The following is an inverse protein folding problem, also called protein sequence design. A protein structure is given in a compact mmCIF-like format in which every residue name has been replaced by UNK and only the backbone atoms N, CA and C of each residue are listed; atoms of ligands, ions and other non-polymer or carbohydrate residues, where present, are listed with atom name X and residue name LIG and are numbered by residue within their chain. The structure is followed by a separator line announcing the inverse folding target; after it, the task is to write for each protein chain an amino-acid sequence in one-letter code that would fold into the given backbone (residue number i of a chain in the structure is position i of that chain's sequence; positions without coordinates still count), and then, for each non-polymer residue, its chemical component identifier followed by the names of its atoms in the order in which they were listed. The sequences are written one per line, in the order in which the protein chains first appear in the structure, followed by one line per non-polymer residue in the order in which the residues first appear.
data_IF_552078032045
#
_entry.id   IF_552078032045
#
_cell.length_a   1.000
_cell.length_b   1.000
_cell.length_c   1.000
_cell.angle_alpha   90.00
_cell.angle_beta   90.00
_cell.angle_gamma   90.00
#
_symmetry.space_group_name_H-M   'P 1'
#
loop_
_entity.id
_entity.type
_entity.pdbx_description
1 polymer ?
#
# COMPACT_ATOMS: atom_id res chain seq x y z
N UNK A 1 -42.32 -3.67 -7.78
CA UNK A 1 -41.36 -2.77 -7.91
C UNK A 1 -41.26 -2.89 -9.73
N UNK A 2 -41.89 -0.96 -10.51
CA UNK A 2 -42.03 -1.32 -11.49
C UNK A 2 -41.51 -0.73 -12.16
N UNK A 3 -40.83 -1.69 -13.34
CA UNK A 3 -39.81 -1.26 -14.32
C UNK A 3 -39.49 0.56 -15.13
N UNK A 4 -40.21 1.42 -14.26
CA UNK A 4 -39.95 2.75 -14.49
C UNK A 4 -38.69 3.44 -13.29
N UNK A 5 -38.53 2.87 -12.71
CA UNK A 5 -37.04 3.52 -11.73
C UNK A 5 -35.58 2.56 -12.47
N UNK A 6 -35.73 2.06 -13.39
CA UNK A 6 -34.61 1.34 -14.21
C UNK A 6 -34.03 2.52 -15.08
N UNK A 7 -35.25 2.92 -15.60
CA UNK A 7 -35.39 4.41 -17.15
C UNK A 7 -34.61 5.32 -16.15
N UNK A 8 -34.99 5.89 -15.04
CA UNK A 8 -34.50 7.17 -14.52
C UNK A 8 -33.02 7.05 -14.23
N UNK A 9 -32.74 5.86 -13.74
CA UNK A 9 -31.09 5.67 -13.23
C UNK A 9 -30.36 5.78 -14.72
N UNK A 10 -30.77 5.04 -15.83
CA UNK A 10 -29.98 4.68 -16.91
C UNK A 10 -30.30 6.14 -17.41
N UNK A 11 -30.80 7.36 -17.34
CA UNK A 11 -30.66 8.21 -17.84
C UNK A 11 -29.65 9.38 -17.63
N UNK A 12 -29.11 9.09 -16.08
CA UNK A 12 -28.73 10.23 -15.28
C UNK A 12 -26.89 10.03 -15.95
N UNK A 13 -26.93 8.17 -16.23
CA UNK A 13 -25.08 8.38 -16.04
C UNK A 13 -25.26 8.62 -17.74
N UNK A 14 -26.23 8.70 -18.43
CA UNK A 14 -25.67 9.37 -19.80
C UNK A 14 -25.43 10.98 -20.74
N UNK A 15 -25.43 12.01 -19.08
CA UNK A 15 -25.14 13.03 -19.38
C UNK A 15 -23.56 13.66 -19.26
N UNK A 16 -22.62 12.57 -18.72
CA UNK A 16 -21.12 13.15 -18.16
C UNK A 16 -20.12 12.88 -19.61
N UNK A 17 -20.40 12.86 -20.00
CA UNK A 17 -20.34 12.39 -21.76
C UNK A 17 -19.26 13.76 -22.03
N UNK A 18 -17.89 13.91 -22.45
CA UNK A 18 -17.44 15.20 -22.70
C UNK A 18 -17.36 16.51 -22.15
N UNK A 19 -16.25 16.48 -20.70
CA UNK A 19 -15.79 17.32 -20.50
C UNK A 19 -13.80 16.96 -20.58
N UNK A 20 -13.46 17.57 -21.82
CA UNK A 20 -12.14 17.51 -21.50
C UNK A 20 -11.48 17.00 -20.26
N UNK A 21 -11.25 16.28 -19.77
CA UNK A 21 -10.55 16.15 -18.36
C UNK A 21 -8.52 16.47 -19.06
N UNK A 22 -8.15 17.29 -19.13
CA UNK A 22 -7.16 17.40 -19.32
C UNK A 22 -6.64 16.80 -17.69
N UNK A 23 -5.61 15.50 -18.38
CA UNK A 23 -5.04 14.92 -17.11
C UNK A 23 -4.39 15.61 -16.35
N UNK A 24 -4.40 16.14 -15.50
CA UNK A 24 -3.19 17.22 -14.37
C UNK A 24 -2.28 16.22 -14.62
N UNK A 25 -0.39 16.45 -15.08
CA UNK A 25 0.46 15.64 -14.67
C UNK A 25 1.26 15.79 -13.39
N UNK A 26 0.35 14.90 -12.82
CA UNK A 26 0.99 14.79 -11.35
C UNK A 26 2.37 13.78 -10.69
N UNK A 27 3.29 14.09 -11.58
CA UNK A 27 4.78 14.30 -11.81
C UNK A 27 4.75 14.48 -10.34
N UNK A 28 5.34 13.91 -9.17
CA UNK A 28 6.06 14.55 -7.97
C UNK A 28 7.29 15.93 -8.69
N UNK A 29 7.14 16.78 -7.58
CA UNK A 29 8.73 17.62 -8.00
C UNK A 29 9.51 16.52 -6.90
N UNK A 30 10.97 16.10 -7.33
CA UNK A 30 12.04 15.25 -6.96
C UNK A 30 13.38 16.58 -6.45
N UNK A 31 13.65 16.46 -5.22
CA UNK A 31 15.11 17.31 -4.53
C UNK A 31 15.69 16.34 -4.05
N UNK A 32 16.85 16.51 -4.85
CA UNK A 32 17.89 15.24 -4.14
C UNK A 32 19.28 16.04 -3.73
N UNK A 33 19.42 15.72 -2.45
CA UNK A 33 20.62 16.65 -1.46
C UNK A 33 21.89 15.91 -1.21
N UNK A 34 22.46 15.78 -1.60
CA UNK A 34 23.78 14.69 -1.84
C UNK A 34 25.20 15.44 -1.13
N UNK A 35 25.61 15.09 0.23
CA UNK A 35 26.74 15.81 0.61
C UNK A 35 27.74 14.81 -0.32
N UNK A 36 28.87 16.05 -0.67
CA UNK A 36 29.70 15.85 -1.78
C UNK A 36 31.12 15.80 -0.69
N UNK A 37 31.21 16.81 0.11
CA UNK A 37 32.34 16.87 0.98
C UNK A 37 31.62 17.69 2.42
N UNK A 38 32.42 17.34 3.44
CA UNK A 38 32.00 18.12 4.39
C UNK A 38 30.94 19.42 4.83
N UNK A 39 30.12 19.06 5.19
CA UNK A 39 29.24 20.33 5.05
C UNK A 39 28.64 20.99 3.64
N UNK A 40 29.44 20.28 1.97
CA UNK A 40 28.79 20.48 1.19
C UNK A 40 27.87 19.59 0.28
N UNK A 41 26.88 20.47 0.36
CA UNK A 41 25.67 19.50 -0.50
C UNK A 41 25.74 20.18 -1.63
N UNK A 42 25.55 19.09 -2.84
CA UNK A 42 25.31 19.84 -4.28
C UNK A 42 23.40 19.00 -4.29
N UNK A 43 22.74 19.92 -4.59
CA UNK A 43 21.29 19.91 -4.77
C UNK A 43 21.07 19.90 -6.11
N UNK A 44 19.76 18.87 -6.40
CA UNK A 44 19.39 18.42 -7.77
C UNK A 44 18.15 18.14 -7.59
N UNK A 45 17.37 19.29 -8.52
CA UNK A 45 15.54 19.16 -8.29
C UNK A 45 15.05 19.23 -10.14
N UNK A 46 14.43 18.18 -9.87
CA UNK A 46 13.43 18.08 -10.52
C UNK A 46 11.79 18.74 -10.92
N UNK A 47 11.47 19.60 -11.91
CA UNK A 47 10.53 19.96 -11.90
C UNK A 47 9.51 19.69 -13.43
N UNK A 48 8.14 18.92 -13.61
CA UNK A 48 7.42 18.49 -14.55
C UNK A 48 7.35 19.90 -15.09
N UNK A 49 7.08 19.57 -16.44
CA UNK A 49 7.45 20.86 -17.80
C UNK A 49 5.28 21.17 -17.46
N UNK A 50 4.74 20.65 -16.48
CA UNK A 50 3.57 21.31 -16.34
C UNK A 50 3.34 22.40 -15.01
N UNK A 51 4.47 22.92 -14.78
CA UNK A 51 4.78 24.05 -14.42
C UNK A 51 5.43 24.87 -15.17
N UNK A 52 4.44 26.49 -15.39
CA UNK A 52 5.41 27.21 -16.13
C UNK A 52 6.69 27.69 -15.82
N UNK A 53 7.56 28.63 -16.56
CA UNK A 53 9.12 28.80 -15.53
C UNK A 53 9.65 29.71 -14.98
N UNK A 54 7.95 30.67 -14.83
CA UNK A 54 8.06 31.73 -13.82
C UNK A 54 7.61 31.50 -12.25
N UNK A 55 6.75 30.18 -11.97
CA UNK A 55 6.71 30.01 -11.22
C UNK A 55 7.10 28.07 -10.74
N UNK A 56 8.84 28.13 -11.20
CA UNK A 56 9.42 26.85 -10.78
C UNK A 56 9.96 27.00 -9.26
N UNK A 57 9.47 25.68 -8.91
CA UNK A 57 9.87 25.92 -7.21
C UNK A 57 10.99 25.96 -6.91
N UNK A 58 12.01 26.65 -5.77
CA UNK A 58 13.31 26.67 -5.45
C UNK A 58 13.78 25.85 -4.16
N UNK A 59 14.54 24.93 -3.94
CA UNK A 59 15.03 24.44 -2.62
C UNK A 59 15.63 25.79 -1.76
N UNK A 60 14.55 25.37 -0.26
CA UNK A 60 15.01 26.45 0.78
C UNK A 60 16.34 25.59 1.83
N UNK A 61 17.09 26.33 2.40
CA UNK A 61 18.25 25.44 3.17
C UNK A 61 17.90 26.25 4.11
N UNK A 62 18.91 25.96 5.34
CA UNK A 62 18.66 26.88 6.53
C UNK A 62 19.69 28.18 6.31
N UNK A 63 19.85 29.53 7.25
CA UNK A 63 19.87 30.82 6.75
C UNK A 63 21.83 30.50 6.69
N UNK A 64 22.48 29.67 7.37
CA UNK A 64 23.76 29.78 7.62
C UNK A 64 24.41 28.21 6.07
N UNK A 65 23.43 28.36 5.18
CA UNK A 65 23.88 27.89 4.32
C UNK A 65 23.75 28.68 2.89
N UNK A 66 25.27 28.51 2.20
CA UNK A 66 25.51 29.86 1.56
C UNK A 66 25.52 29.23 -0.08
N UNK A 67 25.04 29.50 -1.12
CA UNK A 67 24.82 28.96 -2.18
C UNK A 67 26.45 29.85 -2.74
N UNK A 68 26.78 28.77 -3.51
CA UNK A 68 28.23 29.16 -4.08
C UNK A 68 28.37 29.57 -5.26
N UNK A 69 27.16 29.06 -6.10
CA UNK A 69 26.91 29.75 -7.38
C UNK A 69 25.56 29.55 -7.63
N UNK A 70 24.82 30.97 -8.53
CA UNK A 70 23.59 30.80 -9.08
C UNK A 70 22.83 29.12 -9.59
N UNK A 71 21.94 29.15 -9.37
CA UNK A 71 21.03 27.23 -9.71
C UNK A 71 21.07 27.53 -11.38
N UNK A 72 21.91 26.57 -12.19
CA UNK A 72 21.92 25.96 -13.28
C UNK A 72 20.79 25.09 -13.40
N UNK A 73 19.84 26.41 -13.97
CA UNK A 73 19.00 25.52 -15.08
C UNK A 73 19.06 24.92 -16.43
N UNK A 74 18.75 23.43 -16.57
CA UNK A 74 18.68 22.70 -17.69
C UNK A 74 17.58 22.38 -18.22
N UNK A 75 16.80 22.80 -19.37
CA UNK A 75 14.96 21.87 -19.91
C UNK A 75 15.36 20.65 -20.49
N UNK A 76 14.78 19.43 -19.89
CA UNK A 76 15.50 17.84 -20.77
C UNK A 76 14.60 17.78 -20.57
N UNK A 77 13.78 17.52 -21.84
CA UNK A 77 12.72 16.91 -22.23
C UNK A 77 11.21 17.33 -21.52
N UNK A 78 11.15 16.40 -21.14
CA UNK A 78 9.37 16.73 -19.78
C UNK A 78 9.68 16.96 -18.58
N UNK A 79 10.67 17.36 -18.36
CA UNK A 79 10.85 18.19 -16.99
C UNK A 79 12.04 19.30 -17.15
N UNK A 80 12.26 20.67 -16.24
CA UNK A 80 12.68 21.10 -15.63
C UNK A 80 13.58 20.84 -14.50
N UNK A 81 15.24 20.58 -14.83
CA UNK A 81 16.03 19.68 -13.95
C UNK A 81 17.07 21.50 -13.45
N UNK A 82 17.30 22.03 -11.83
CA UNK A 82 17.99 22.78 -11.32
C UNK A 82 19.26 22.02 -10.83
N UNK A 83 20.26 22.61 -10.41
CA UNK A 83 21.18 22.25 -10.11
C UNK A 83 22.53 23.33 -9.27
N UNK A 84 22.51 23.48 -8.04
CA UNK A 84 22.96 24.29 -7.08
C UNK A 84 23.78 23.68 -6.08
N UNK A 85 24.96 23.88 -5.73
CA UNK A 85 25.98 23.53 -4.49
C UNK A 85 25.53 24.35 -3.29
N UNK A 86 25.48 23.91 -2.46
CA UNK A 86 25.38 24.72 -0.90
C UNK A 86 26.40 24.36 0.24
N UNK A 87 27.34 25.12 0.39
CA UNK A 87 28.10 25.19 1.60
C UNK A 87 27.70 25.96 3.19
N UNK A 88 27.64 24.96 3.88
CA UNK A 88 26.80 24.81 5.24
C UNK A 88 28.23 24.93 6.40
N UNK A 89 26.99 25.82 7.54
CA UNK A 89 28.42 26.11 8.72
C UNK A 89 28.68 24.72 9.53
N UNK A 90 27.26 24.01 9.51
CA UNK A 90 27.21 22.70 10.40
C UNK A 90 26.46 21.93 9.23
N UNK A 91 26.47 20.46 9.35
CA UNK A 91 25.67 19.57 8.85
C UNK A 91 24.38 19.83 9.02
N UNK A 92 23.46 19.19 7.90
CA UNK A 92 21.81 19.52 7.53
C UNK A 92 21.36 18.31 8.70
N UNK A 93 21.45 17.40 9.45
CA UNK A 93 20.86 16.96 10.21
C UNK A 93 20.33 16.95 11.39
N UNK A 94 19.47 16.89 11.65
CA UNK A 94 18.36 17.68 12.71
C UNK A 94 17.77 19.48 12.01
N UNK A 95 18.60 19.79 10.82
CA UNK A 95 18.04 21.25 10.16
C UNK A 95 16.66 20.94 9.39
N UNK A 96 16.02 22.02 9.39
CA UNK A 96 14.70 22.20 7.72
C UNK A 96 15.00 22.69 7.29
N UNK A 97 15.04 21.67 6.21
CA UNK A 97 15.06 22.06 4.47
C UNK A 97 13.51 22.08 3.69
N UNK A 98 13.98 22.84 2.67
CA UNK A 98 12.06 22.97 2.15
C UNK A 98 12.42 23.34 0.90
N UNK A 99 11.13 23.34 -0.14
CA UNK A 99 10.91 23.96 -1.30
C UNK A 99 9.90 25.03 -1.16
N UNK A 100 10.51 25.83 -1.43
CA UNK A 100 10.08 27.42 -1.96
C UNK A 100 8.78 27.62 -3.06
N UNK A 101 7.96 27.71 -3.42
CA UNK A 101 7.17 27.74 -4.74
C UNK A 101 7.07 29.58 -4.89
N UNK A 102 7.14 30.22 -5.54
CA UNK A 102 7.44 31.68 -6.12
C UNK A 102 5.54 32.16 -6.11
N UNK A 103 5.12 31.26 -6.35
CA UNK A 103 3.12 31.54 -6.26
C UNK A 103 2.68 30.65 -5.25
N UNK A 104 1.99 29.87 -5.97
CA UNK A 104 1.23 28.38 -4.93
C UNK A 104 1.62 26.87 -5.38
N UNK A 105 2.07 26.09 -4.75
CA UNK A 105 1.52 24.98 -5.30
C UNK A 105 0.71 24.28 -5.85
N UNK A 106 0.75 24.04 -6.94
CA UNK A 106 -0.56 23.62 -7.72
C UNK A 106 -0.72 21.99 -7.56
N UNK A 107 -0.75 22.13 -6.60
CA UNK A 107 -1.30 20.25 -5.50
C UNK A 107 0.06 19.34 -5.60
N UNK A 108 1.23 19.73 -6.65
CA UNK A 108 2.38 18.79 -6.48
C UNK A 108 2.83 18.07 -5.17
N UNK A 109 2.52 16.86 -4.79
CA UNK A 109 3.95 16.35 -4.23
C UNK A 109 5.05 16.39 -4.17
N UNK A 110 6.22 16.12 -3.27
CA UNK A 110 7.84 16.52 -3.28
C UNK A 110 8.35 15.41 -2.33
N UNK A 111 8.88 15.02 -3.49
CA UNK A 111 10.06 13.59 -2.90
C UNK A 111 11.34 14.27 -2.68
N UNK A 112 11.58 14.63 -1.10
CA UNK A 112 12.63 15.23 -0.83
C UNK A 112 13.57 13.90 -0.28
N UNK A 113 14.70 13.57 -1.36
CA UNK A 113 16.28 12.80 -0.69
C UNK A 113 17.42 13.37 0.05
N UNK A 114 17.77 13.15 1.22
CA UNK A 114 19.22 13.97 1.91
C UNK A 114 20.19 12.53 1.36
N UNK A 115 21.19 12.57 0.95
CA UNK A 115 22.27 11.43 0.81
C UNK A 115 23.44 12.27 1.91
N UNK A 116 23.90 11.43 2.42
CA UNK A 116 25.02 11.86 3.75
C UNK A 116 26.07 11.49 3.59
N UNK A 117 27.60 12.28 3.23
CA UNK A 117 28.69 11.23 3.19
C UNK A 117 28.98 10.03 3.77
N UNK A 118 28.89 9.88 4.66
CA UNK A 118 28.38 8.59 5.76
C UNK A 118 27.66 7.77 5.23
N UNK A 119 27.21 8.07 3.89
CA UNK A 119 26.31 6.46 3.10
C UNK A 119 25.07 6.87 3.86
N UNK A 120 24.88 7.64 4.92
CA UNK A 120 23.12 7.59 5.58
C UNK A 120 22.36 7.96 4.72
N UNK A 121 21.14 8.21 4.35
CA UNK A 121 19.87 8.45 3.57
C UNK A 121 18.83 8.54 4.33
N UNK A 122 17.87 9.85 3.78
CA UNK A 122 16.63 10.37 4.93
C UNK A 122 16.00 10.47 2.79
N UNK A 123 14.43 9.72 3.33
CA UNK A 123 13.63 10.29 2.48
C UNK A 123 12.38 10.69 3.23
N UNK A 124 12.03 12.01 2.42
CA UNK A 124 10.34 11.92 3.11
C UNK A 124 9.57 12.51 1.40
N UNK A 125 8.22 12.25 1.41
CA UNK A 125 7.50 12.52 0.57
C UNK A 125 6.25 13.64 1.24
N UNK A 126 6.76 14.87 0.68
CA UNK A 126 6.16 15.75 1.02
C UNK A 126 4.34 15.90 0.50
N UNK A 127 3.70 16.08 1.57
CA UNK A 127 2.21 16.85 0.65
C UNK A 127 1.83 17.84 0.15
N UNK A 128 1.01 18.00 -0.60
CA UNK A 128 1.04 19.47 -1.40
C UNK A 128 0.54 21.01 -0.53
N UNK A 129 0.66 20.63 0.66
CA UNK A 129 0.29 21.73 1.72
C UNK A 129 1.38 21.81 2.43
N UNK A 130 2.61 20.87 2.34
CA UNK A 130 4.17 20.03 3.18
C UNK A 130 4.94 21.45 2.22
N UNK A 131 5.79 22.02 2.63
CA UNK A 131 6.45 23.08 2.30
C UNK A 131 8.32 22.52 2.94
N UNK A 132 8.44 22.08 3.86
CA UNK A 132 9.81 22.09 4.93
C UNK A 132 9.33 20.83 5.58
N UNK A 133 10.78 20.50 5.89
CA UNK A 133 11.08 19.36 6.44
C UNK A 133 12.24 18.77 7.40
N UNK A 134 11.64 18.95 8.67
CA UNK A 134 13.23 18.59 9.82
C UNK A 134 13.58 17.66 9.42
N UNK A 135 15.20 17.40 9.01
CA UNK A 135 15.75 16.12 8.45
C UNK A 135 15.83 15.43 10.27
N UNK A 136 16.12 14.27 10.47
CA UNK A 136 16.06 13.96 11.48
C UNK A 136 17.03 13.76 11.84
N UNK A 137 18.04 13.80 13.11
CA UNK A 137 19.41 13.86 13.26
C UNK A 137 19.95 12.90 13.68
N UNK A 138 19.06 11.76 13.61
CA UNK A 138 19.40 10.57 14.04
C UNK A 138 18.51 8.93 12.50
N UNK A 139 18.86 8.76 12.45
CA UNK A 139 17.71 7.64 11.70
C UNK A 139 17.35 6.88 12.76
N UNK A 140 16.02 7.28 12.74
CA UNK A 140 14.95 6.72 14.24
C UNK A 140 14.21 5.20 13.83
N UNK A 141 15.25 3.84 13.35
CA UNK A 141 14.71 2.71 13.52
C UNK A 141 13.18 2.82 13.89
N UNK A 142 12.81 3.27 15.05
CA UNK A 142 11.48 3.52 16.02
C UNK A 142 10.41 4.36 15.31
N UNK A 143 10.97 5.48 14.62
CA UNK A 143 10.05 6.03 14.01
C UNK A 143 9.35 5.02 12.37
N UNK A 144 10.31 4.73 11.49
CA UNK A 144 10.24 3.66 10.62
C UNK A 144 9.67 2.80 10.88
N UNK A 145 10.29 2.20 12.22
CA UNK A 145 8.58 1.09 12.65
C UNK A 145 7.48 0.89 12.77
N UNK A 146 7.07 2.18 13.29
CA UNK A 146 5.49 2.44 13.61
C UNK A 146 4.74 2.70 12.96
N UNK A 147 5.38 3.25 11.90
CA UNK A 147 4.87 3.99 10.52
C UNK A 147 4.81 2.82 9.61
N UNK A 148 5.90 1.78 9.23
CA UNK A 148 5.23 0.43 8.33
C UNK A 148 4.41 -0.46 9.04
N UNK A 149 4.57 -0.70 10.15
CA UNK A 149 3.47 -1.33 11.30
C UNK A 149 1.95 -0.52 10.88
N UNK A 150 1.44 0.67 11.10
CA UNK A 150 0.73 1.30 10.20
C UNK A 150 0.26 1.02 8.90
N UNK A 151 0.92 1.40 7.96
CA UNK A 151 0.73 0.54 6.96
C UNK A 151 0.66 -0.51 6.29
N UNK A 152 1.21 -1.61 6.94
CA UNK A 152 0.82 -2.79 7.19
C UNK A 152 -0.72 -3.21 7.87
N UNK A 153 -1.30 -2.83 8.88
CA UNK A 153 -2.74 -2.68 9.31
C UNK A 153 -3.64 -2.11 7.98
N UNK A 154 -2.94 -0.96 7.80
CA UNK A 154 -4.13 -0.28 6.43
C UNK A 154 -4.71 -1.36 5.48
N UNK A 155 -3.16 -1.79 5.01
CA UNK A 155 -3.06 -2.24 3.75
C UNK A 155 -3.70 -3.75 3.66
N UNK A 156 -4.25 -4.03 4.70
CA UNK A 156 -4.87 -6.19 5.27
C UNK A 156 -6.52 -5.62 5.42
N UNK A 157 -6.71 -4.40 5.81
CA UNK A 157 -8.18 -3.67 5.97
C UNK A 157 -8.55 -3.38 4.60
N UNK A 158 -7.98 -2.08 3.97
CA UNK A 158 -8.40 -2.16 2.57
C UNK A 158 -8.76 -3.21 1.69
N UNK A 159 -7.73 -4.10 1.71
CA UNK A 159 -7.76 -5.40 0.98
C UNK A 159 -9.44 -6.39 1.06
N UNK A 160 -9.64 -6.20 0.64
CA UNK A 160 -11.60 -7.09 0.73
C UNK A 160 -11.32 -8.39 0.21
N UNK A 161 -10.20 -8.89 -0.51
CA UNK A 161 -10.12 -9.88 -0.94
C UNK A 161 -9.38 -11.04 0.85
N UNK A 162 -8.06 -10.18 1.02
CA UNK A 162 -7.05 -10.72 1.86
C UNK A 162 -8.20 -11.03 3.17
N UNK A 163 -9.45 -9.67 3.84
CA UNK A 163 -10.32 -9.94 4.68
C UNK A 163 -11.69 -11.80 4.07
N UNK A 164 -11.54 -11.67 3.08
CA UNK A 164 -12.49 -12.02 3.05
C UNK A 164 -11.87 -13.88 2.27
N UNK A 165 -10.78 -13.65 2.64
CA UNK A 165 -9.69 -15.12 2.45
C UNK A 165 -9.32 -15.61 4.10
N UNK A 166 -9.13 -14.76 5.15
CA UNK A 166 -9.41 -14.49 6.59
C UNK A 166 -10.48 -15.06 7.05
N UNK A 167 -11.43 -14.77 6.35
CA UNK A 167 -12.72 -15.08 7.27
C UNK A 167 -12.79 -16.85 6.57
N UNK A 168 -12.44 -17.07 5.48
CA UNK A 168 -12.54 -18.08 4.91
C UNK A 168 -12.00 -19.26 5.69
N UNK A 169 -10.71 -18.68 6.28
CA UNK A 169 -9.90 -19.36 6.79
C UNK A 169 -10.33 -19.92 8.62
N UNK A 170 -10.79 -18.72 8.93
CA UNK A 170 -11.45 -19.15 10.57
C UNK A 170 -12.57 -20.12 10.32
N UNK A 171 -13.14 -20.56 8.92
CA UNK A 171 -14.16 -21.99 8.68
C UNK A 171 -13.60 -23.26 8.59
N UNK A 172 -12.22 -23.11 8.05
CA UNK A 172 -11.55 -24.10 7.80
C UNK A 172 -10.76 -24.88 8.54
N UNK A 173 -10.20 -23.69 9.55
CA UNK A 173 -9.07 -24.58 10.39
C UNK A 173 -9.56 -24.64 11.48
N UNK A 174 -11.42 -24.21 11.88
CA UNK A 174 -12.16 -24.89 13.45
C UNK A 174 -11.55 -24.47 14.67
N UNK A 175 -9.73 -24.36 14.81
CA UNK A 175 -9.54 -24.63 16.21
C UNK A 175 -8.55 -23.17 16.05
N UNK A 176 -8.68 -22.30 17.43
CA UNK A 176 -7.67 -21.09 17.53
C UNK A 176 -6.45 -21.50 17.11
N UNK A 177 -5.57 -22.38 17.58
CA UNK A 177 -4.52 -23.24 17.43
C UNK A 177 -4.28 -22.84 15.87
N UNK A 178 -5.08 -23.40 15.08
CA UNK A 178 -4.49 -24.47 14.04
C UNK A 178 -5.23 -23.16 13.13
N UNK A 179 -6.01 -21.76 13.44
CA UNK A 179 -5.87 -20.54 12.57
C UNK A 179 -4.89 -19.65 12.62
N UNK A 180 -4.33 -19.48 13.98
CA UNK A 180 -3.00 -18.87 13.94
C UNK A 180 -1.79 -19.03 13.39
N UNK A 181 -1.30 -20.48 13.30
CA UNK A 181 -0.43 -20.81 12.72
C UNK A 181 -1.01 -20.77 11.31
N UNK A 182 -1.74 -20.99 10.56
CA UNK A 182 -2.84 -21.05 9.15
C UNK A 182 -2.37 -19.61 8.35
N UNK A 183 -2.73 -18.49 9.80
CA UNK A 183 -2.54 -16.80 9.27
C UNK A 183 -1.24 -16.67 9.27
N UNK A 184 -0.22 -17.35 10.36
CA UNK A 184 1.17 -16.66 10.52
C UNK A 184 1.70 -17.24 9.10
N UNK A 185 1.61 -18.58 9.05
CA UNK A 185 1.70 -19.54 7.75
C UNK A 185 1.99 -18.66 6.09
N UNK A 186 0.81 -18.13 6.16
CA UNK A 186 -0.18 -16.73 5.34
C UNK A 186 1.05 -16.05 5.32
N UNK A 187 1.10 -15.10 6.39
CA UNK A 187 1.79 -13.97 6.43
C UNK A 187 3.29 -13.98 6.02
N UNK A 188 4.22 -15.37 6.59
CA UNK A 188 5.55 -15.40 6.49
C UNK A 188 5.87 -15.69 4.62
N UNK A 189 4.66 -16.67 4.32
CA UNK A 189 5.02 -17.41 2.65
C UNK A 189 4.77 -15.61 1.84
N UNK A 190 3.87 -15.00 2.24
CA UNK A 190 3.97 -13.78 1.68
C UNK A 190 4.82 -12.19 1.62
N UNK A 191 5.89 -12.81 3.13
CA UNK A 191 6.67 -11.92 3.21
C UNK A 191 7.81 -12.12 2.51
N UNK A 192 7.64 -13.47 1.73
CA UNK A 192 9.39 -14.31 1.22
C UNK A 192 8.91 -13.43 -0.33
N UNK A 193 7.43 -13.93 -0.77
CA UNK A 193 7.52 -13.34 -1.87
C UNK A 193 7.10 -11.88 -2.49
N UNK A 194 6.73 -11.05 -1.07
CA UNK A 194 7.18 -9.47 -1.52
C UNK A 194 8.18 -9.06 -1.14
N UNK A 195 9.45 -9.51 -0.63
CA UNK A 195 10.78 -9.47 -0.69
C UNK A 195 11.18 -9.89 -1.93
N UNK A 196 10.89 -10.74 -2.75
CA UNK A 196 11.29 -11.16 -3.68
C UNK A 196 11.02 -10.03 -4.71
N UNK A 197 10.06 -9.80 -4.74
CA UNK A 197 9.75 -9.06 -5.62
C UNK A 197 9.75 -7.55 -5.29
N UNK A 198 10.40 -7.28 -4.13
CA UNK A 198 11.01 -5.67 -4.04
C UNK A 198 12.02 -5.14 -4.67
N UNK A 199 12.52 -6.85 -4.00
CA UNK A 199 14.11 -6.74 -4.12
C UNK A 199 14.67 -7.35 -5.85
N UNK A 200 13.41 -7.04 -6.94
CA UNK A 200 13.63 -7.41 -8.17
C UNK A 200 14.37 -8.92 -8.50
N UNK A 201 13.98 -9.96 -7.97
CA UNK A 201 14.50 -10.94 -8.43
C UNK A 201 13.84 -11.69 -8.75
N UNK A 202 12.16 -11.65 -9.06
CA UNK A 202 10.85 -12.25 -9.15
C UNK A 202 10.13 -11.02 -10.02
N UNK A 203 9.76 -10.44 -11.11
CA UNK A 203 8.74 -10.06 -11.85
C UNK A 203 7.68 -10.92 -12.33
N UNK A 204 6.26 -10.11 -11.88
CA UNK A 204 5.30 -11.28 -12.59
C UNK A 204 4.49 -9.50 -12.74
N UNK A 205 3.87 -9.78 -13.43
CA UNK A 205 2.41 -8.94 -14.28
C UNK A 205 1.22 -8.83 -13.13
N UNK A 206 1.10 -7.86 -12.54
CA UNK A 206 0.29 -7.61 -12.10
C UNK A 206 -1.56 -7.97 -12.07
N UNK A 207 -1.74 -7.71 -13.27
CA UNK A 207 -3.39 -8.05 -13.42
C UNK A 207 -3.52 -9.74 -13.31
N UNK A 208 -2.54 -11.08 -13.68
CA UNK A 208 -2.65 -12.14 -13.54
C UNK A 208 -2.55 -12.86 -11.89
N UNK A 209 -1.67 -11.72 -11.19
CA UNK A 209 -1.58 -12.29 -10.20
C UNK A 209 -2.62 -11.89 -8.92
N UNK A 210 -3.29 -10.20 -9.63
CA UNK A 210 -5.01 -10.00 -8.61
C UNK A 210 -5.97 -11.18 -8.90
N UNK A 211 -5.97 -12.02 -10.04
CA UNK A 211 -6.46 -12.45 -10.80
C UNK A 211 -6.74 -13.44 -10.12
N UNK A 212 -5.65 -14.84 -9.90
CA UNK A 212 -5.62 -15.71 -8.68
C UNK A 212 -6.11 -15.47 -7.40
N UNK A 213 -5.40 -14.22 -7.21
CA UNK A 213 -5.77 -13.71 -5.39
C UNK A 213 -7.22 -14.26 -5.27
N UNK A 214 -7.93 -13.18 -6.22
CA UNK A 214 -9.45 -13.67 -6.42
C UNK A 214 -9.97 -14.92 -6.68
N UNK A 215 -9.57 -15.65 -7.23
CA UNK A 215 -9.43 -16.91 -7.37
C UNK A 215 -9.23 -17.94 -6.39
N UNK A 216 -8.00 -17.21 -5.19
CA UNK A 216 -8.21 -18.20 -4.41
C UNK A 216 -9.31 -18.26 -3.14
N UNK A 217 -10.28 -17.00 -3.01
CA UNK A 217 -11.34 -16.79 -2.17
C UNK A 217 -12.26 -17.59 -2.73
N UNK A 218 -12.79 -17.65 -4.06
CA UNK A 218 -13.34 -18.62 -4.54
C UNK A 218 -13.17 -19.85 -4.50
N UNK A 219 -11.76 -20.42 -4.17
CA UNK A 219 -11.63 -21.99 -3.71
C UNK A 219 -11.76 -22.35 -2.44
N UNK A 220 -11.18 -21.50 -1.86
CA UNK A 220 -11.89 -21.55 -0.56
C UNK A 220 -13.41 -21.83 -0.16
N UNK A 221 -14.03 -20.74 -0.34
CA UNK A 221 -15.47 -20.84 -0.88
C UNK A 221 -16.36 -21.85 -1.15
N UNK A 222 -15.12 -22.64 -2.31
CA UNK A 222 -15.96 -24.20 -2.68
C UNK A 222 -15.53 -24.99 -1.91
N UNK A 223 -14.47 -24.95 -0.98
CA UNK A 223 -13.85 -26.23 0.04
C UNK A 223 -14.93 -25.72 1.50
N UNK A 224 -15.38 -25.03 1.35
CA UNK A 224 -16.51 -24.51 2.76
C UNK A 224 -17.38 -25.16 1.76
N UNK A 225 -18.14 -24.92 1.35
CA UNK A 225 -19.41 -25.66 0.77
C UNK A 225 -19.52 -27.01 0.44
N UNK A 226 -18.38 -27.01 -0.03
CA UNK A 226 -18.45 -28.96 -0.16
C UNK A 226 -18.40 -29.34 1.22
N UNK A 227 -17.86 -29.06 2.02
CA UNK A 227 -17.73 -29.52 3.64
C UNK A 227 -17.45 -30.85 3.97
N UNK A 228 -16.00 -30.99 2.87
CA UNK A 228 -15.92 -32.40 3.06
C UNK A 228 -14.11 -32.22 3.57
N UNK A 229 -14.47 -32.81 4.83
CA UNK A 229 -13.63 -32.62 6.04
C UNK A 229 -12.38 -33.67 5.39
N UNK A 230 -12.15 -34.40 4.24
CA UNK A 230 -11.07 -35.34 4.12
C UNK A 230 -10.48 -34.54 3.24
N UNK A 231 -11.13 -33.81 2.53
CA UNK A 231 -10.40 -32.20 1.59
C UNK A 231 -8.59 -32.22 2.26
N UNK A 232 -8.04 -31.69 1.14
CA UNK A 232 -6.31 -31.38 1.50
C UNK A 232 -6.57 -29.79 2.38
N UNK A 233 -7.49 -29.53 2.02
CA UNK A 233 -7.57 -27.68 2.49
C UNK A 233 -8.12 -28.41 4.45
N UNK A 234 -8.79 -28.60 4.04
CA UNK A 234 -9.71 -28.90 6.01
C UNK A 234 -8.32 -29.85 6.74
N UNK A 235 -7.68 -30.86 6.41
CA UNK A 235 -6.79 -31.33 6.94
C UNK A 235 -5.24 -31.04 7.22
N UNK A 236 -5.10 -29.79 5.78
CA UNK A 236 -4.11 -29.51 6.65
C UNK A 236 -4.39 -27.83 5.42
N UNK A 237 -4.81 -26.75 6.75
CA UNK A 237 -5.18 -25.29 6.17
C UNK A 237 -3.30 -24.82 6.17
N UNK A 238 -2.77 -25.02 6.71
CA UNK A 238 -1.53 -24.27 7.12
C UNK A 238 -0.83 -24.28 5.42
N UNK A 239 -0.94 -25.88 5.15
CA UNK A 239 -0.08 -26.10 3.62
C UNK A 239 -0.72 -25.28 2.58
N UNK A 240 -2.54 -25.12 2.49
CA UNK A 240 -2.81 -24.59 1.68
C UNK A 240 -2.90 -22.94 1.69
N UNK A 241 -2.62 -22.59 3.14
CA UNK A 241 -2.41 -21.13 3.20
C UNK A 241 -1.06 -20.54 2.54
N UNK A 242 -0.08 -21.26 3.41
CA UNK A 242 1.31 -20.73 2.75
C UNK A 242 1.29 -20.94 1.43
N UNK A 243 0.51 -22.02 0.48
CA UNK A 243 0.93 -21.88 -1.00
C UNK A 243 -0.63 -20.40 -1.45
N UNK A 244 -0.97 -20.18 -0.97
CA UNK A 244 -2.02 -19.12 -1.48
C UNK A 244 -0.83 -17.50 -0.78
N UNK A 245 -0.59 -17.81 0.35
CA UNK A 245 0.62 -16.41 0.72
C UNK A 245 1.69 -16.48 -0.28
N UNK A 246 2.54 -17.62 -0.69
CA UNK A 246 3.27 -17.47 -1.51
C UNK A 246 2.78 -16.66 -2.95
N UNK A 247 1.34 -17.10 -3.42
CA UNK A 247 0.67 -16.57 -4.90
C UNK A 247 0.57 -15.11 -4.27
N UNK A 248 -0.11 -14.08 -3.29
CA UNK A 248 -0.17 -13.39 -3.00
C UNK A 248 0.76 -12.11 -2.73
N UNK A 249 1.51 -12.66 -2.44
CA UNK A 249 2.78 -11.47 -2.06
C UNK A 249 3.39 -10.95 -3.18
N UNK A 250 3.34 -11.27 -4.73
CA UNK A 250 3.53 -10.71 -5.53
C UNK A 250 2.50 -10.07 -5.85
N UNK A 251 1.14 -9.88 -5.72
CA UNK A 251 0.43 -8.35 -5.73
C UNK A 251 0.43 -7.06 -5.27
N UNK A 252 0.78 -7.23 -4.35
CA UNK A 252 1.36 -5.25 -3.59
C UNK A 252 3.14 -4.83 -3.88
N UNK A 253 3.78 -5.68 -5.04
CA UNK A 253 5.44 -5.12 -5.06
C UNK A 253 5.55 -4.15 -5.37
N UNK A 254 4.07 -3.63 -6.62
CA UNK A 254 4.42 -2.68 -7.81
C UNK A 254 4.41 -1.08 -6.83
N UNK A 255 3.34 -1.34 -6.08
CA UNK A 255 3.06 0.17 -4.59
C UNK A 255 4.93 0.24 -4.02
N UNK A 256 4.90 -1.15 -3.63
CA UNK A 256 6.19 -0.21 -2.58
C UNK A 256 7.56 -0.14 -3.52
N UNK A 257 7.80 0.11 -4.92
CA UNK A 257 8.74 -0.02 -5.50
C UNK A 257 8.72 1.63 -6.01
N UNK A 258 7.08 2.06 -6.09
CA UNK A 258 6.96 3.76 -6.37
C UNK A 258 6.71 4.19 -5.46
N UNK A 259 7.50 3.95 -4.04
CA UNK A 259 7.37 4.75 -2.62
C UNK A 259 8.77 5.37 -2.67
N UNK A 260 9.78 4.91 -3.51
CA UNK A 260 11.03 4.95 -3.52
C UNK A 260 11.91 5.01 -2.44
N UNK A 261 11.47 3.80 -1.53
CA UNK A 261 12.57 3.87 -0.17
C UNK A 261 14.20 4.01 0.36
N UNK A 262 14.54 4.51 0.64
CA UNK A 262 16.17 4.53 1.39
C UNK A 262 16.65 2.83 1.01
N UNK A 263 17.49 2.00 0.29
CA UNK A 263 17.48 0.87 0.82
C UNK A 263 18.24 0.24 2.03
N UNK A 264 18.65 1.24 2.93
CA UNK A 264 19.10 0.73 4.35
C UNK A 264 17.72 0.75 5.09
N UNK A 265 16.66 1.06 4.59
CA UNK A 265 15.25 0.92 5.49
C UNK A 265 14.62 0.06 4.86
N UNK A 266 14.55 -0.44 3.65
CA UNK A 266 13.94 -1.88 3.15
C UNK A 266 13.57 -3.27 4.27
N UNK A 267 14.85 -3.75 4.83
CA UNK A 267 14.80 -4.64 5.60
C UNK A 267 13.47 -4.77 6.62
N UNK A 268 13.98 -3.46 7.33
CA UNK A 268 13.32 -3.02 8.35
C UNK A 268 11.80 -2.59 8.07
N UNK A 269 11.08 -1.84 7.28
CA UNK A 269 10.48 -1.66 6.65
C UNK A 269 9.36 -2.40 6.23
N UNK A 270 10.22 -3.61 5.59
CA UNK A 270 9.26 -4.70 5.12
C UNK A 270 9.28 -5.86 6.49
N UNK A 271 10.36 -6.05 7.27
CA UNK A 271 10.04 -6.59 8.59
C UNK A 271 8.52 -5.95 9.00
N UNK A 272 8.99 -4.73 9.38
CA UNK A 272 7.32 -4.03 10.29
C UNK A 272 5.64 -4.07 9.68
N UNK A 273 6.09 -3.82 8.07
CA UNK A 273 4.75 -3.98 7.26
C UNK A 273 4.14 -5.40 7.58
N UNK A 274 5.14 -6.50 7.79
CA UNK A 274 4.33 -7.75 7.25
C UNK A 274 3.87 -7.97 9.10
N UNK A 275 4.70 -7.35 10.10
CA UNK A 275 4.26 -7.10 11.50
C UNK A 275 2.86 -6.40 11.94
N UNK A 276 2.97 -5.66 10.99
CA UNK A 276 1.55 -4.98 10.72
C UNK A 276 0.53 -5.60 10.14
N UNK A 277 0.59 -6.56 9.03
CA UNK A 277 -0.39 -7.10 8.36
C UNK A 277 -0.77 -8.03 9.46
N UNK A 278 0.38 -9.15 10.19
CA UNK A 278 -0.26 -10.29 10.71
C UNK A 278 -1.46 -9.58 11.89
N UNK A 279 -1.12 -8.40 12.96
CA UNK A 279 -1.59 -7.81 13.68
C UNK A 279 -2.90 -7.29 12.77
N UNK A 280 -2.71 -6.54 12.02
CA UNK A 280 -4.78 -6.17 11.56
C UNK A 280 -5.14 -7.67 11.00
N UNK A 281 -4.63 -8.86 10.69
CA UNK A 281 -5.64 -9.94 10.45
C UNK A 281 -5.85 -10.77 11.76
N UNK A 282 -5.29 -10.62 13.07
CA UNK A 282 -5.16 -10.97 14.06
C UNK A 282 -6.49 -10.23 14.80
N UNK A 283 -6.69 -8.47 14.71
CA UNK A 283 -7.33 -7.64 14.96
C UNK A 283 -8.64 -8.27 14.07
N UNK A 284 -8.75 -8.62 12.83
CA UNK A 284 -9.87 -8.54 12.13
C UNK A 284 -10.89 -10.04 12.82
N UNK A 285 -10.07 -11.09 12.96
CA UNK A 285 -10.23 -12.58 13.67
C UNK A 285 -11.04 -12.14 14.78
N UNK A 286 -10.24 -11.20 15.57
CA UNK A 286 -10.94 -11.20 16.92
C UNK A 286 -12.37 -10.90 17.01
N UNK A 287 -12.04 -9.17 15.88
CA UNK A 287 -14.11 -9.15 15.19
C UNK A 287 -14.83 -10.04 15.22
N UNK A 288 -14.90 -10.50 14.22
CA UNK A 288 -15.78 -12.20 13.49
C UNK A 288 -16.08 -12.22 14.97
N UNK A 289 -14.88 -12.89 15.81
CA UNK A 289 -15.20 -13.72 16.92
C UNK A 289 -15.89 -13.68 18.03
N UNK A 290 -15.66 -11.91 18.42
CA UNK A 290 -17.02 -10.82 19.23
C UNK A 290 -18.38 -10.98 18.47
N UNK A 291 -17.89 -10.53 17.37
CA UNK A 291 -19.44 -10.36 16.30
C UNK A 291 -20.41 -11.85 16.56
N UNK A 292 -19.35 -12.49 16.73
CA UNK A 292 -20.11 -14.41 16.34
C UNK A 292 -20.87 -14.70 17.85
N UNK A 293 -19.64 -13.91 18.64
CA UNK A 293 -20.36 -14.27 20.66
C UNK A 293 -21.55 -13.59 20.72
N UNK A 294 -21.93 -11.97 20.55
CA UNK A 294 -22.66 -10.96 20.52
C UNK A 294 -24.25 -11.47 19.51
N UNK A 295 -23.77 -11.76 18.62
CA UNK A 295 -24.90 -12.71 17.68
C UNK A 295 -25.85 -13.84 18.46
N UNK A 296 -24.98 -14.55 18.69
CA UNK A 296 -25.10 -15.87 19.64
C UNK A 296 -25.88 -15.57 20.90
N UNK A 297 -25.52 -14.77 21.69
CA UNK A 297 -26.28 -14.30 22.92
C UNK A 297 -27.77 -13.51 22.30
N UNK A 298 -27.91 -12.85 21.67
CA UNK A 298 -28.50 -12.27 20.73
C UNK A 298 -29.90 -13.21 20.38
N UNK A 299 -29.54 -14.34 19.52
CA UNK A 299 -30.54 -15.59 18.37
C UNK A 299 -30.95 -16.24 19.83
N UNK A 300 -30.03 -16.36 20.92
CA UNK A 300 -30.43 -17.42 22.28
C UNK A 300 -31.63 -16.51 23.23
N UNK A 301 -31.80 -15.09 23.09
CA UNK A 301 -32.65 -14.63 23.80
C UNK A 301 -33.75 -14.42 23.36
N UNK A 302 -33.85 -14.89 21.84
CA UNK A 302 -35.06 -14.83 21.10
C UNK A 302 -35.72 -16.56 20.72
N UNK A 303 -35.05 -17.21 21.27
CA UNK A 303 -35.57 -18.68 21.64
C UNK A 303 -35.56 -19.09 19.77
N UNK A 304 -35.07 -18.31 19.03
CA UNK A 304 -34.60 -19.09 17.92
C UNK A 304 -33.47 -20.49 17.71
N UNK A 305 -34.01 -21.72 17.25
CA UNK A 305 -33.20 -22.42 17.59
C UNK A 305 -31.99 -22.61 16.66
N UNK A 306 -30.84 -22.78 17.70
CA UNK A 306 -29.69 -22.38 16.78
C UNK A 306 -29.46 -22.57 15.57
N UNK A 307 -28.67 -21.19 14.87
CA UNK A 307 -28.21 -21.30 13.83
C UNK A 307 -27.14 -22.21 13.70
N UNK A 308 -26.92 -23.21 13.05
CA UNK A 308 -25.93 -24.42 13.28
C UNK A 308 -24.88 -23.70 12.15
N UNK A 309 -23.29 -23.60 13.06
CA UNK A 309 -22.43 -23.20 12.60
C UNK A 309 -22.32 -23.41 10.99
N UNK A 310 -22.54 -24.74 10.75
CA UNK A 310 -22.82 -25.14 9.66
C UNK A 310 -23.34 -24.61 8.09
N UNK A 311 -24.49 -24.13 8.77
CA UNK A 311 -25.41 -23.39 8.10
C UNK A 311 -25.35 -21.41 7.57
N UNK A 312 -24.46 -21.58 8.78
CA UNK A 312 -23.50 -19.95 8.68
C UNK A 312 -22.53 -20.13 7.76
N UNK A 313 -22.14 -20.89 7.69
CA UNK A 313 -20.37 -21.57 7.33
C UNK A 313 -20.79 -21.71 5.46
N UNK A 314 -22.19 -21.91 5.27
CA UNK A 314 -22.43 -22.51 3.83
C UNK A 314 -23.14 -21.27 3.28
N UNK A 315 -23.94 -20.53 4.16
CA UNK A 315 -24.35 -18.96 3.65
C UNK A 315 -23.20 -18.55 3.40
N UNK A 316 -22.36 -18.25 4.20
CA UNK A 316 -21.36 -17.24 4.00
C UNK A 316 -20.12 -17.57 2.96
N UNK A 317 -19.86 -19.07 2.59
CA UNK A 317 -19.85 -19.20 1.58
C UNK A 317 -20.23 -19.29 0.13
N UNK A 318 -21.52 -19.05 -0.27
CA UNK A 318 -22.12 -18.64 -1.24
C UNK A 318 -21.99 -17.12 -1.57
N UNK A 319 -21.96 -16.15 -0.24
CA UNK A 319 -22.11 -14.94 -0.29
C UNK A 319 -20.12 -14.91 -1.01
N UNK A 320 -19.60 -15.19 0.22
CA UNK A 320 -18.25 -15.00 -0.62
C UNK A 320 -17.80 -15.45 -1.57
N UNK A 321 -18.06 -16.17 -1.99
CA UNK A 321 -17.97 -17.17 -3.58
C UNK A 321 -18.61 -16.32 -4.78
N UNK A 322 -19.79 -15.58 -4.61
CA UNK A 322 -20.32 -14.76 -5.39
C UNK A 322 -19.63 -13.48 -6.10
N UNK A 323 -19.17 -12.43 -4.68
CA UNK A 323 -18.20 -11.62 -4.26
C UNK A 323 -16.93 -12.02 -5.09
N UNK A 324 -16.34 -12.89 -4.78
CA UNK A 324 -15.30 -13.28 -5.39
C UNK A 324 -14.59 -13.75 -7.07
N UNK A 325 -16.09 -14.54 -7.49
CA UNK A 325 -16.21 -14.79 -8.65
C UNK A 325 -16.67 -13.75 -9.45
N UNK A 326 -17.35 -12.65 -9.14
CA UNK A 326 -17.56 -11.17 -9.56
C UNK A 326 -15.84 -10.52 -9.98
N UNK A 327 -14.84 -10.47 -8.73
CA UNK A 327 -14.05 -10.09 -8.71
C UNK A 327 -12.94 -10.55 -9.77
N UNK A 328 -13.35 -12.37 -9.63
CA UNK A 328 -12.38 -13.17 -11.12
C UNK A 328 -12.62 -12.93 -12.12
N UNK A 329 -13.95 -12.56 -12.26
CA UNK A 329 -14.50 -12.13 -14.09
C UNK A 329 -13.69 -10.26 -14.45
N UNK A 330 -13.99 -9.63 -13.09
CA UNK A 330 -13.63 -8.20 -13.70
C UNK A 330 -12.12 -7.96 -14.10
N UNK A 331 -11.15 -8.80 -12.78
CA UNK A 331 -9.91 -8.57 -13.38
C UNK A 331 -9.56 -9.82 -14.28
N UNK A 332 -10.06 -10.88 -14.83
CA UNK A 332 -9.35 -11.64 -15.60
C UNK A 332 -10.29 -10.71 -17.06
N UNK A 333 -10.92 -9.64 -17.33
CA UNK A 333 -11.67 -9.02 -18.44
C UNK A 333 -10.61 -8.05 -18.46
N UNK A 334 -10.11 -6.93 -17.25
CA UNK A 334 -8.79 -6.57 -17.11
C UNK A 334 -7.50 -6.53 -18.24
N UNK A 335 -7.59 -8.04 -18.36
CA UNK A 335 -5.56 -8.30 -19.33
C UNK A 335 -6.57 -7.93 -20.40
N UNK A 336 -7.31 -7.83 -20.99
CA UNK A 336 -7.28 -7.11 -22.23
C UNK A 336 -7.77 -5.61 -22.15
N UNK A 337 -6.99 -4.50 -22.64
CA UNK A 337 -7.26 -2.98 -22.11
C UNK A 337 -8.22 -2.79 -23.24
#
# INVERSE_FOLDING_TARGET
MSARYIVAVAGMVGVLGSLAVEAHDARPNTVLVTETSANTYTVTWKVPTALPADALPTPTFPADCEALRPPAWRASGSAYTGEQTFRCAEGLAGRTVGIGYPTINPSLRTIYKVEFATGEEHLRILGPAEYEWTIPATPEPFAVAVEYTQHGVVHIWIGADHLLFVACLLFIARTPRRLLLTITGFTLAHSVTLALSVLDVVRLPTPPVEAVIALSVVFLAVEIARGDLRSLTHRMPLVVSVAFGLLHGFGFATVLREVGLPQSDLPIALLFFNIGVEVGQLLFVAALFVGYRVLRLVVQRWNAQAMAWERLGLASSYVVGAVASHWVIDRVIGFWP
#
